data_IF_532476440643
#
_entry.id   IF_532476440643
#
_cell.length_a   1.000
_cell.length_b   1.000
_cell.length_c   1.000
_cell.angle_alpha   90.00
_cell.angle_beta   90.00
_cell.angle_gamma   90.00
#
_symmetry.space_group_name_H-M   'P 1'
#
loop_
_entity.id
_entity.type
_entity.pdbx_description
1 polymer ?
#
# COMPACT_ATOMS: atom_id res chain seq x y z
N UNK A 1 -4.59 -4.05 -7.44
CA UNK A 1 -5.96 -3.84 -6.18
C UNK A 1 -6.20 -3.24 -5.41
N UNK A 2 -4.89 -3.18 -4.92
CA UNK A 2 -5.70 -1.84 -3.63
C UNK A 2 -5.82 -0.28 -4.37
N UNK A 3 -5.31 -0.17 -5.69
CA UNK A 3 -5.96 1.30 -6.11
C UNK A 3 -7.29 0.76 -7.02
N UNK A 4 -7.49 -0.20 -7.73
CA UNK A 4 -8.76 -0.31 -7.79
C UNK A 4 -9.96 -0.04 -6.74
N UNK A 5 -9.51 -0.87 -5.59
CA UNK A 5 -10.76 -0.54 -4.42
C UNK A 5 -11.17 0.70 -4.14
N UNK A 6 -9.93 1.69 -4.11
CA UNK A 6 -10.31 2.83 -3.45
C UNK A 6 -11.13 3.84 -4.23
N UNK A 7 -11.55 3.50 -5.29
CA UNK A 7 -12.78 3.71 -6.18
C UNK A 7 -14.53 2.83 -5.96
N UNK A 8 -14.00 2.41 -5.08
CA UNK A 8 -15.24 1.55 -4.80
C UNK A 8 -15.33 0.27 -5.39
N UNK A 9 -14.18 -0.02 -6.45
CA UNK A 9 -14.46 -0.89 -7.66
C UNK A 9 -14.39 -2.54 -6.82
N UNK A 10 -14.87 -3.55 -7.36
CA UNK A 10 -14.43 -4.49 -6.59
C UNK A 10 -13.65 -5.51 -7.78
N UNK A 11 -12.36 -5.86 -7.42
CA UNK A 11 -11.60 -6.40 -8.30
C UNK A 11 -11.85 -7.83 -9.22
N UNK A 12 -12.10 -8.12 -9.84
CA UNK A 12 -12.45 -9.29 -10.86
C UNK A 12 -11.35 -9.87 -11.25
N UNK A 13 -10.10 -9.47 -11.79
CA UNK A 13 -9.28 -10.43 -12.52
C UNK A 13 -8.01 -9.19 -12.71
N UNK A 14 -7.05 -9.89 -12.58
CA UNK A 14 -5.25 -9.98 -12.67
C UNK A 14 -4.44 -9.89 -13.99
N UNK A 15 -3.77 -9.67 -14.52
CA UNK A 15 -2.60 -9.90 -15.74
C UNK A 15 -1.54 -9.94 -15.47
N UNK A 16 -0.51 -10.71 -15.32
CA UNK A 16 0.91 -10.13 -15.01
C UNK A 16 1.79 -10.22 -16.39
N UNK A 17 2.98 -9.34 -16.38
CA UNK A 17 4.04 -8.73 -17.47
C UNK A 17 5.10 -9.40 -16.46
N UNK A 18 6.04 -10.04 -17.26
CA UNK A 18 7.58 -10.62 -16.39
C UNK A 18 8.48 -10.05 -17.83
N UNK A 19 9.16 -8.96 -17.43
CA UNK A 19 10.06 -8.74 -18.18
C UNK A 19 11.35 -9.53 -17.46
N UNK A 20 12.42 -10.05 -18.36
CA UNK A 20 13.44 -11.03 -17.58
C UNK A 20 14.59 -11.02 -18.71
N UNK A 21 15.80 -10.99 -18.26
CA UNK A 21 17.01 -10.95 -18.93
C UNK A 21 17.38 -12.67 -19.67
N UNK A 22 16.99 -13.30 -18.59
CA UNK A 22 17.05 -14.95 -19.15
C UNK A 22 16.42 -15.81 -18.61
N UNK A 23 15.50 -16.49 -19.13
CA UNK A 23 14.12 -17.81 -18.60
C UNK A 23 14.99 -18.66 -17.60
N UNK A 24 14.57 -18.67 -16.30
CA UNK A 24 14.92 -19.51 -15.32
C UNK A 24 13.31 -20.06 -14.88
N UNK A 25 12.67 -21.24 -15.11
CA UNK A 25 11.09 -21.66 -15.22
C UNK A 25 10.87 -21.52 -13.46
N UNK A 26 12.18 -22.13 -12.62
CA UNK A 26 12.12 -22.12 -11.39
C UNK A 26 11.41 -20.46 -10.53
N UNK A 27 12.42 -20.00 -10.97
CA UNK A 27 12.47 -18.34 -10.48
C UNK A 27 10.86 -17.68 -11.24
N UNK A 28 10.34 -18.10 -11.85
CA UNK A 28 9.69 -17.60 -12.85
C UNK A 28 8.10 -17.85 -12.61
N UNK A 29 8.12 -19.83 -11.65
CA UNK A 29 7.16 -20.02 -11.43
C UNK A 29 7.08 -19.53 -9.49
N UNK A 30 8.04 -19.11 -8.51
CA UNK A 30 7.92 -18.65 -7.54
C UNK A 30 7.43 -17.20 -7.67
N UNK A 31 8.13 -16.39 -8.83
CA UNK A 31 7.09 -14.36 -9.12
C UNK A 31 5.58 -15.20 -9.27
N UNK A 32 5.25 -15.96 -10.24
CA UNK A 32 4.14 -16.50 -10.56
C UNK A 32 3.20 -16.68 -9.20
N UNK A 33 3.84 -17.76 -8.81
CA UNK A 33 2.66 -18.20 -7.12
C UNK A 33 2.96 -16.83 -6.38
N UNK A 34 3.76 -16.03 -5.74
CA UNK A 34 3.35 -14.92 -5.30
C UNK A 34 2.56 -13.72 -6.00
N UNK A 35 2.74 -14.01 -7.05
CA UNK A 35 1.24 -12.80 -7.94
C UNK A 35 -0.31 -13.88 -8.10
N UNK A 36 -0.28 -15.05 -7.76
CA UNK A 36 -1.40 -15.77 -7.47
C UNK A 36 -2.15 -15.82 -6.32
N UNK A 37 -0.71 -16.26 -4.95
CA UNK A 37 -1.71 -15.42 -3.84
C UNK A 37 -1.82 -14.36 -3.65
N UNK A 38 -1.28 -13.33 -3.55
CA UNK A 38 -2.19 -11.69 -4.34
C UNK A 38 -3.55 -11.60 -4.59
N UNK A 39 -3.68 -12.51 -5.74
CA UNK A 39 -5.13 -12.67 -6.45
C UNK A 39 -5.60 -13.54 -5.18
N UNK A 40 -5.51 -14.57 -4.48
CA UNK A 40 -6.25 -15.03 -3.54
C UNK A 40 -6.99 -14.22 -2.60
N UNK A 41 -5.89 -13.91 -2.16
CA UNK A 41 -5.84 -12.61 -1.16
C UNK A 41 -6.90 -11.70 -1.56
N UNK A 42 -6.90 -10.91 -2.25
CA UNK A 42 -7.57 -10.30 -3.29
C UNK A 42 -9.47 -10.52 -3.57
N UNK A 43 -9.40 -12.04 -3.98
CA UNK A 43 -10.45 -12.42 -4.19
C UNK A 43 -10.48 -12.29 -5.92
N UNK A 44 -9.79 -11.97 -6.62
CA UNK A 44 -9.38 -11.79 -8.10
C UNK A 44 -9.27 -12.70 -8.62
N UNK A 45 -9.44 -12.80 -9.94
CA UNK A 45 -8.84 -14.42 -11.17
C UNK A 45 -7.53 -14.04 -11.52
N UNK A 46 -6.58 -14.66 -11.35
CA UNK A 46 -5.41 -14.67 -12.03
C UNK A 46 -5.68 -15.28 -13.68
N UNK A 47 -5.85 -14.46 -14.78
CA UNK A 47 -6.67 -14.99 -16.31
C UNK A 47 -5.79 -15.33 -16.75
N UNK A 48 -4.17 -14.88 -16.85
CA UNK A 48 -3.25 -14.65 -17.92
C UNK A 48 -2.31 -13.86 -17.62
N UNK A 49 -1.20 -13.86 -18.67
CA UNK A 49 -0.50 -12.82 -18.51
C UNK A 49 0.76 -13.21 -19.81
N UNK A 50 1.97 -12.41 -19.17
CA UNK A 50 3.21 -12.74 -20.25
C UNK A 50 4.27 -12.48 -19.58
N UNK A 51 5.39 -13.49 -20.53
CA UNK A 51 7.00 -13.53 -19.76
C UNK A 51 7.40 -13.41 -20.95
N UNK A 52 8.41 -12.60 -21.04
CA UNK A 52 9.22 -11.63 -22.38
C UNK A 52 10.49 -11.95 -21.58
N UNK A 53 11.29 -12.62 -22.56
CA UNK A 53 12.79 -12.60 -22.41
C UNK A 53 13.42 -11.73 -23.35
N UNK A 54 14.65 -10.91 -22.67
CA UNK A 54 15.05 -9.89 -23.34
C UNK A 54 16.38 -9.98 -23.36
N UNK A 55 17.19 -10.66 -24.08
CA UNK A 55 18.83 -11.00 -24.38
C UNK A 55 19.20 -9.58 -24.71
N UNK A 56 20.24 -9.30 -23.99
CA UNK A 56 20.77 -8.29 -24.41
C UNK A 56 20.47 -6.58 -24.04
N UNK A 57 19.13 -7.00 -23.78
CA UNK A 57 18.72 -5.04 -23.23
C UNK A 57 18.62 -5.34 -21.79
N UNK A 58 18.18 -6.52 -21.21
CA UNK A 58 18.63 -6.63 -19.35
C UNK A 58 19.15 -7.74 -18.98
N UNK A 59 20.11 -7.33 -18.61
CA UNK A 59 21.03 -8.48 -17.14
C UNK A 59 20.46 -9.80 -16.92
N UNK A 60 21.05 -10.82 -17.15
CA UNK A 60 20.53 -12.05 -17.10
C UNK A 60 19.85 -12.14 -16.07
N UNK A 61 20.25 -11.74 -14.79
CA UNK A 61 19.69 -11.81 -13.66
C UNK A 61 18.50 -11.03 -13.23
N UNK A 62 18.23 -10.34 -13.86
CA UNK A 62 17.04 -8.81 -13.77
C UNK A 62 15.91 -9.28 -14.60
N UNK A 63 14.84 -9.10 -13.34
CA UNK A 63 14.03 -8.82 -13.68
C UNK A 63 12.75 -7.75 -13.53
N UNK A 64 11.84 -7.54 -13.91
CA UNK A 64 10.98 -6.79 -14.06
C UNK A 64 9.13 -6.86 -13.53
N UNK A 65 8.36 -6.67 -13.20
CA UNK A 65 6.93 -7.42 -13.04
C UNK A 65 6.38 -6.17 -12.80
N UNK A 66 5.44 -6.27 -14.06
CA UNK A 66 3.94 -5.33 -13.91
C UNK A 66 2.95 -6.37 -13.98
N UNK A 67 1.86 -5.38 -13.63
CA UNK A 67 0.49 -5.89 -13.10
C UNK A 67 -0.57 -5.18 -13.92
N UNK A 68 -1.69 -5.63 -14.25
CA UNK A 68 -2.80 -5.03 -14.73
C UNK A 68 -4.05 -5.76 -14.24
N UNK A 69 -4.74 -4.75 -13.09
CA UNK A 69 -5.76 -4.85 -12.45
C UNK A 69 -7.11 -4.34 -13.22
N UNK A 70 -7.88 -5.46 -12.74
CA UNK A 70 -9.67 -4.98 -13.69
C UNK A 70 -10.55 -5.12 -12.62
N UNK A 71 -11.14 -4.11 -12.57
CA UNK A 71 -12.45 -4.30 -11.48
C UNK A 71 -13.78 -3.69 -11.68
N UNK A 72 -14.92 -3.71 -11.05
CA UNK A 72 -15.89 -3.16 -11.51
C UNK A 72 -16.89 -2.34 -10.27
N UNK A 73 -17.45 -1.30 -10.91
CA UNK A 73 -18.26 -0.50 -9.71
C UNK A 73 -19.41 0.21 -10.16
N UNK A 74 -20.25 -0.50 -9.19
CA UNK A 74 -21.60 0.07 -9.63
C UNK A 74 -21.71 2.25 -9.48
N UNK A 75 -22.19 2.66 -10.97
CA UNK A 75 -21.67 3.94 -11.12
C UNK A 75 -22.54 4.95 -9.82
N UNK A 76 -23.21 4.59 -9.05
CA UNK A 76 -24.21 5.11 -7.95
C UNK A 76 -23.39 5.10 -6.75
N UNK A 77 -22.50 4.30 -6.56
CA UNK A 77 -22.00 3.75 -5.47
C UNK A 77 -20.33 4.43 -5.92
N UNK A 78 -19.89 4.54 -6.93
CA UNK A 78 -18.17 4.90 -6.93
C UNK A 78 -17.98 5.79 -6.20
N UNK A 79 -16.84 5.99 -5.28
CA UNK A 79 -16.10 6.55 -4.29
C UNK A 79 -15.52 7.79 -4.85
N UNK A 80 -15.40 8.72 -5.07
CA UNK A 80 -14.80 9.96 -5.90
C UNK A 80 -14.84 11.28 -4.64
N UNK A 81 -14.86 11.47 -3.36
CA UNK A 81 -14.29 12.13 -2.50
C UNK A 81 -15.77 13.31 -2.70
N UNK A 82 -16.65 12.91 -3.52
CA UNK A 82 -18.22 14.47 -3.58
C UNK A 82 -18.85 13.66 -2.57
N UNK A 83 -18.85 13.34 -1.65
CA UNK A 83 -19.60 12.97 -0.35
C UNK A 83 -19.03 13.60 1.04
N UNK A 84 -17.40 13.84 0.58
CA UNK A 84 -16.71 14.37 1.59
C UNK A 84 -17.32 15.69 2.62
N UNK A 85 -17.27 16.14 3.78
CA UNK A 85 -17.95 17.07 4.14
C UNK A 85 -17.08 17.58 5.33
N UNK A 86 -16.84 18.81 6.11
CA UNK A 86 -16.16 19.11 7.39
C UNK A 86 -16.78 18.11 8.67
N UNK A 87 -15.78 17.56 9.52
CA UNK A 87 -15.90 16.88 10.45
C UNK A 87 -16.30 15.54 10.37
N UNK A 88 -15.66 14.78 9.16
CA UNK A 88 -15.86 13.64 8.76
C UNK A 88 -14.20 13.16 9.19
N UNK A 89 -14.72 12.03 9.86
CA UNK A 89 -13.70 11.19 10.57
C UNK A 89 -12.62 10.17 9.30
N UNK A 90 -10.99 10.59 9.62
CA UNK A 90 -10.11 9.84 8.95
C UNK A 90 -9.90 8.44 9.38
N UNK A 91 -10.10 7.51 8.99
CA UNK A 91 -9.11 6.07 9.84
C UNK A 91 -8.33 5.55 8.75
N UNK A 92 -6.87 5.26 9.44
CA UNK A 92 -5.57 4.82 8.91
C UNK A 92 -5.66 2.90 9.24
N UNK A 93 -5.52 2.47 7.87
CA UNK A 93 -5.45 1.12 8.01
C UNK A 93 -3.31 0.69 8.11
N UNK A 94 -3.00 0.06 9.27
CA UNK A 94 -1.81 -0.39 9.04
C UNK A 94 -1.39 -0.79 8.08
N UNK A 95 -0.18 -0.27 7.58
CA UNK A 95 0.90 -1.31 6.96
C UNK A 95 1.34 -2.50 6.92
N UNK A 96 1.73 -3.32 6.61
CA UNK A 96 2.71 -4.44 7.14
C UNK A 96 4.01 -4.25 6.81
N UNK A 97 5.00 -3.00 6.01
CA UNK A 97 6.00 -2.34 6.19
C UNK A 97 5.92 -1.44 5.00
N UNK A 98 7.35 -1.22 4.66
CA UNK A 98 7.68 -0.21 3.48
C UNK A 98 6.50 -0.04 2.01
N UNK A 99 6.19 -1.05 2.20
CA UNK A 99 4.97 -1.71 1.24
C UNK A 99 6.23 -1.86 -0.32
N UNK A 100 5.61 -1.43 -1.23
CA UNK A 100 6.30 -1.53 -2.80
C UNK A 100 7.25 -0.01 -3.16
N UNK A 101 7.56 1.25 -2.38
CA UNK A 101 7.39 2.64 -2.61
C UNK A 101 8.70 2.85 -2.28
N UNK A 102 9.46 4.04 -2.35
CA UNK A 102 10.72 4.66 -1.72
C UNK A 102 11.87 3.57 -1.64
N UNK A 103 11.71 2.87 -2.64
CA UNK A 103 13.01 1.44 -2.49
C UNK A 103 14.39 2.12 -3.07
N UNK A 104 13.94 3.16 -4.26
CA UNK A 104 15.58 3.62 -4.31
C UNK A 104 16.14 4.33 -3.27
N UNK A 105 15.25 5.20 -2.40
CA UNK A 105 16.45 5.81 -0.91
C UNK A 105 16.46 5.29 -0.27
N UNK A 106 15.59 3.66 0.16
CA UNK A 106 16.14 2.42 0.93
C UNK A 106 17.40 1.52 0.65
N UNK A 107 17.52 1.53 -0.60
CA UNK A 107 18.81 1.25 -1.33
C UNK A 107 19.95 1.97 -0.58
N UNK A 108 19.98 3.38 -0.98
CA UNK A 108 21.05 4.35 -0.86
C UNK A 108 21.52 4.66 0.43
N UNK A 109 20.05 4.37 1.65
CA UNK A 109 20.50 4.30 3.17
C UNK A 109 21.17 3.35 3.29
N UNK A 110 20.79 2.11 3.40
CA UNK A 110 21.00 0.77 4.20
C UNK A 110 22.56 0.16 2.89
N UNK A 111 22.94 0.98 1.50
CA UNK A 111 23.66 0.82 0.66
C UNK A 111 23.58 -1.31 0.45
N UNK A 112 22.53 -1.50 -0.35
CA UNK A 112 22.22 -2.58 0.13
C UNK A 112 23.18 -3.48 -0.98
N UNK A 113 23.32 -4.79 0.02
CA UNK A 113 24.64 -5.96 -0.57
C UNK A 113 24.21 -6.79 0.31
N UNK A 114 24.87 -8.53 -0.04
CA UNK A 114 24.62 -9.52 0.74
C UNK A 114 25.30 -9.56 1.69
N UNK A 115 25.69 -8.87 1.94
CA UNK A 115 26.28 -8.78 4.03
C UNK A 115 25.38 -7.58 4.78
N UNK A 116 24.80 -6.34 4.30
CA UNK A 116 23.56 -5.34 4.28
C UNK A 116 22.32 -6.07 4.74
N UNK A 117 22.15 -6.87 3.83
CA UNK A 117 20.53 -7.25 3.82
C UNK A 117 20.30 -8.35 4.79
N UNK A 118 21.65 -9.23 5.28
CA UNK A 118 21.72 -10.21 5.99
C UNK A 118 21.73 -9.57 7.69
N UNK A 119 22.04 -7.84 7.93
CA UNK A 119 21.91 -7.18 9.05
C UNK A 119 21.18 -7.27 9.83
N UNK A 120 21.28 -7.62 11.10
CA UNK A 120 20.48 -7.15 12.65
C UNK A 120 20.35 -6.60 12.91
N UNK A 121 18.64 -5.50 13.34
CA UNK A 121 19.22 -3.83 13.81
C UNK A 121 18.31 -4.27 15.18
N UNK A 122 18.48 -3.80 16.14
CA UNK A 122 18.01 -3.85 17.05
C UNK A 122 16.49 -3.38 17.44
N UNK A 123 15.92 -2.69 16.86
CA UNK A 123 14.36 -2.12 16.30
C UNK A 123 13.54 -3.10 15.42
N UNK A 124 14.49 -4.09 14.96
CA UNK A 124 13.86 -5.19 14.50
C UNK A 124 13.91 -6.55 14.28
N UNK A 125 12.83 -7.03 14.32
CA UNK A 125 12.68 -8.35 14.50
C UNK A 125 13.08 -9.57 13.99
N UNK A 126 13.52 -8.90 12.62
CA UNK A 126 14.19 -9.98 11.40
C UNK A 126 15.34 -9.64 11.09
N UNK A 127 16.26 -10.08 9.89
CA UNK A 127 17.07 -9.19 9.18
C UNK A 127 16.19 -8.39 8.79
N UNK A 128 17.12 -7.50 8.10
CA UNK A 128 17.17 -6.06 7.49
C UNK A 128 16.23 -6.74 6.11
N UNK A 129 16.62 -7.60 5.74
CA UNK A 129 16.13 -7.92 4.11
C UNK A 129 15.05 -8.50 4.62
N UNK A 130 14.41 -9.30 5.36
CA UNK A 130 13.32 -9.76 5.78
C UNK A 130 12.15 -8.85 6.01
N UNK A 131 12.67 -8.22 6.71
CA UNK A 131 11.81 -6.43 6.93
C UNK A 131 11.34 -6.19 5.85
N UNK A 132 12.34 -5.84 5.16
CA UNK A 132 12.04 -4.55 3.69
C UNK A 132 11.12 -5.96 2.69
N UNK A 133 11.47 -6.99 2.19
CA UNK A 133 10.74 -7.75 1.68
C UNK A 133 9.20 -8.59 2.05
N UNK A 134 8.61 -7.73 3.46
CA UNK A 134 7.79 -8.23 3.65
C UNK A 134 6.27 -7.76 2.77
N UNK A 135 5.46 -8.36 2.46
CA UNK A 135 4.32 -7.91 1.64
C UNK A 135 3.55 -6.89 1.73
N UNK A 136 3.31 -6.26 0.62
CA UNK A 136 2.43 -5.08 0.66
C UNK A 136 1.13 -5.72 1.32
N UNK A 137 0.52 -5.23 1.83
CA UNK A 137 -1.00 -5.42 2.60
C UNK A 137 -2.04 -4.97 1.38
N UNK A 138 -2.68 -6.60 1.27
CA UNK A 138 -4.01 -6.18 0.46
C UNK A 138 -5.08 -5.71 1.40
N UNK A 139 -5.87 -4.69 1.17
CA UNK A 139 -6.78 -4.16 2.02
C UNK A 139 -8.56 -4.68 1.44
N UNK A 140 -8.23 -4.90 0.31
CA UNK A 140 -9.94 -5.55 -0.44
C UNK A 140 -10.86 -6.17 0.03
N UNK A 141 -10.55 -7.34 0.79
CA UNK A 141 -11.38 -7.76 1.44
C UNK A 141 -12.10 -7.44 2.33
N UNK A 142 -11.10 -6.26 3.38
CA UNK A 142 -11.32 -5.90 4.49
C UNK A 142 -12.47 -4.94 4.05
N UNK A 143 -11.88 -3.75 3.25
CA UNK A 143 -12.40 -2.41 2.77
C UNK A 143 -13.97 -2.96 2.42
N UNK A 144 -14.05 -4.02 1.18
CA UNK A 144 -15.00 -4.50 0.30
C UNK A 144 -16.28 -5.21 1.61
N UNK A 145 -15.64 -5.37 2.86
CA UNK A 145 -16.59 -6.10 3.92
C UNK A 145 -17.11 -3.87 4.82
N UNK A 146 -16.64 -3.47 4.79
CA UNK A 146 -16.70 -2.13 5.66
C UNK A 146 -17.76 -1.71 4.10
N UNK A 147 -17.66 -1.56 2.96
CA UNK A 147 -18.46 -0.60 2.33
C UNK A 147 -19.72 -1.22 2.05
N UNK A 148 -20.19 -2.74 2.42
CA UNK A 148 -21.21 -2.73 2.55
C UNK A 148 -22.31 -2.22 3.88
N UNK A 149 -21.61 -2.24 4.48
CA UNK A 149 -22.29 -1.47 5.71
C UNK A 149 -22.00 0.24 6.23
N UNK A 150 -20.89 0.48 5.69
CA UNK A 150 -20.73 2.06 6.19
C UNK A 150 -20.85 2.65 5.41
N UNK A 151 -21.01 4.17 4.75
CA UNK A 151 -20.66 4.77 3.55
C UNK A 151 -19.35 5.24 3.61
N UNK A 152 -18.55 4.55 2.61
CA UNK A 152 -17.09 5.12 2.55
C UNK A 152 -17.32 6.35 1.66
N UNK A 153 -16.60 7.54 2.17
CA UNK A 153 -16.79 8.88 1.05
C UNK A 153 -15.47 9.26 0.39
N UNK A 154 -14.20 8.72 1.28
CA UNK A 154 -13.30 8.48 0.19
C UNK A 154 -12.22 7.62 0.76
N UNK A 155 -11.31 7.41 -0.16
CA UNK A 155 -10.18 6.21 0.01
C UNK A 155 -8.66 6.87 -0.49
N UNK A 156 -7.82 6.92 0.24
CA UNK A 156 -6.63 7.02 -0.51
C UNK A 156 -5.42 6.33 0.25
N UNK A 157 -4.88 5.11 -0.93
CA UNK A 157 -3.59 4.36 -1.11
C UNK A 157 -2.62 4.88 -0.89
N UNK A 158 -1.73 5.04 0.25
CA UNK A 158 -0.23 5.52 0.78
C UNK A 158 0.67 5.05 0.09
N UNK A 159 1.23 5.22 -1.18
CA UNK A 159 2.28 4.66 -1.84
C UNK A 159 3.11 6.19 -2.02
N UNK A 160 3.78 5.97 -3.45
CA UNK A 160 4.62 7.10 -3.28
C UNK A 160 4.68 8.41 -3.64
N UNK A 161 4.97 9.40 -2.75
CA UNK A 161 4.55 10.97 -2.48
C UNK A 161 3.99 10.77 -1.00
N UNK A 162 3.54 9.76 -0.02
CA UNK A 162 3.42 9.74 1.22
C UNK A 162 2.68 10.38 0.99
N UNK A 163 2.32 10.79 2.67
CA UNK A 163 1.08 11.34 3.02
C UNK A 163 0.65 12.68 2.41
N UNK A 164 1.67 13.60 2.26
CA UNK A 164 1.64 14.73 1.57
C UNK A 164 0.92 14.89 0.07
N UNK A 165 1.34 13.75 -0.75
CA UNK A 165 0.67 13.51 -2.16
C UNK A 165 -0.25 13.39 -2.00
N UNK A 166 -0.67 11.95 -1.54
CA UNK A 166 -1.89 11.04 -1.84
C UNK A 166 -2.87 11.48 -0.83
N UNK A 167 -2.64 11.85 -0.04
CA UNK A 167 -3.85 12.54 1.04
C UNK A 167 -4.83 13.53 0.37
N UNK A 168 -4.24 14.41 -0.50
CA UNK A 168 -4.93 15.22 -0.91
C UNK A 168 -5.66 15.09 -2.49
N UNK A 169 -5.70 14.20 -2.72
CA UNK A 169 -6.08 13.56 -4.18
C UNK A 169 -7.20 12.78 -3.79
N UNK A 170 -7.71 12.49 -2.96
CA UNK A 170 -8.86 12.22 -1.91
C UNK A 170 -9.59 12.82 -1.78
N UNK A 171 -9.20 14.34 -1.68
CA UNK A 171 -10.40 15.98 -0.92
C UNK A 171 -10.55 16.34 -2.26
N UNK A 172 -12.23 16.74 -1.74
CA UNK A 172 -12.35 18.27 -2.84
C UNK A 172 -12.03 19.71 -2.22
N UNK A 173 -12.41 20.27 -3.47
CA UNK A 173 -12.11 21.62 -3.05
C UNK A 173 -12.57 22.30 -1.81
N UNK A 174 -12.03 23.41 -1.17
CA UNK A 174 -12.16 23.84 -0.05
C UNK A 174 -11.96 22.97 1.43
N UNK A 175 -11.47 21.78 1.43
CA UNK A 175 -11.38 20.47 2.62
C UNK A 175 -10.12 19.98 2.76
N UNK A 176 -9.51 20.28 4.01
CA UNK A 176 -8.11 19.68 4.64
C UNK A 176 -8.48 18.44 4.69
N UNK A 177 -7.29 17.65 5.34
CA UNK A 177 -7.40 16.65 6.29
C UNK A 177 -6.23 17.03 7.01
N UNK A 178 -6.58 17.44 8.37
CA UNK A 178 -5.86 17.46 10.12
C UNK A 178 -5.57 16.09 10.65
N UNK A 179 -3.90 15.57 10.46
CA UNK A 179 -4.00 14.34 11.06
C UNK A 179 -3.16 14.78 12.36
N UNK A 180 -3.46 14.55 13.39
CA UNK A 180 -2.37 14.19 14.67
C UNK A 180 -1.16 12.99 14.35
N UNK A 181 0.39 13.89 14.54
CA UNK A 181 1.07 12.86 13.89
C UNK A 181 1.03 11.53 15.03
N UNK A 182 0.89 11.52 16.50
CA UNK A 182 0.95 10.77 17.66
C UNK A 182 0.19 9.83 17.33
N UNK A 183 -0.98 9.94 16.38
CA UNK A 183 -1.91 8.68 16.06
C UNK A 183 -1.37 7.68 14.93
N UNK A 184 -0.29 8.21 14.59
CA UNK A 184 0.24 7.16 13.39
C UNK A 184 0.99 6.12 13.90
N UNK A 185 0.80 4.78 13.62
CA UNK A 185 1.82 4.34 14.02
C UNK A 185 2.95 3.38 13.42
N UNK A 186 3.81 4.53 13.55
CA UNK A 186 5.34 4.73 12.55
C UNK A 186 6.04 2.96 13.16
N UNK A 187 5.81 2.27 11.91
CA UNK A 187 6.86 1.15 12.54
C UNK A 187 8.49 1.30 12.72
N UNK A 188 8.81 0.49 13.10
CA UNK A 188 10.16 0.78 13.65
C UNK A 188 11.51 0.61 12.81
N UNK A 189 10.96 -0.07 11.27
CA UNK A 189 12.04 0.50 9.62
C UNK A 189 11.93 1.59 9.57
N UNK A 190 10.89 2.15 9.67
CA UNK A 190 10.61 3.89 9.73
C UNK A 190 11.66 4.65 10.15
N UNK A 191 11.58 4.12 11.78
CA UNK A 191 12.28 4.92 12.49
C UNK A 191 14.07 4.49 12.33
N UNK A 192 14.10 3.16 12.13
CA UNK A 192 15.10 3.11 12.02
C UNK A 192 15.95 3.37 10.40
N UNK A 193 14.87 4.14 9.40
CA UNK A 193 15.34 4.29 7.80
C UNK A 193 15.94 5.69 8.34
N UNK A 194 14.79 6.26 9.00
CA UNK A 194 15.10 8.29 9.57
C UNK A 194 16.49 8.23 10.11
N UNK A 195 16.71 7.36 11.10
CA UNK A 195 18.09 7.73 11.78
C UNK A 195 19.22 7.22 11.26
N UNK A 196 19.13 6.14 10.25
CA UNK A 196 20.51 5.78 9.67
C UNK A 196 20.77 6.54 8.56
N UNK A 197 19.68 7.31 7.55
CA UNK A 197 19.58 8.25 6.34
C UNK A 197 19.71 9.20 6.86
N UNK A 198 19.57 9.44 8.03
CA UNK A 198 19.62 11.31 8.71
C UNK A 198 18.25 12.04 7.63
N UNK A 199 17.45 11.31 7.75
CA UNK A 199 15.96 11.79 6.96
C UNK A 199 15.53 12.96 7.62
N UNK A 200 15.30 14.31 7.01
CA UNK A 200 14.18 14.89 8.04
C UNK A 200 12.84 14.16 7.78
N UNK A 201 12.00 14.83 8.90
CA UNK A 201 10.79 14.01 9.43
C UNK A 201 9.92 14.63 7.80
N UNK A 202 9.95 15.81 7.06
CA UNK A 202 9.08 15.76 6.25
C UNK A 202 8.96 14.93 5.41
N UNK A 203 10.59 14.69 4.94
CA UNK A 203 10.81 13.34 3.53
C UNK A 203 10.33 12.56 3.69
N UNK A 204 10.22 11.74 4.91
CA UNK A 204 9.89 10.73 5.54
C UNK A 204 8.59 10.69 5.21
N UNK A 205 8.08 11.90 5.83
CA UNK A 205 6.02 11.50 4.97
C UNK A 205 5.66 11.75 3.89
N UNK A 206 6.58 12.67 2.92
CA UNK A 206 6.57 12.75 1.50
C UNK A 206 7.13 11.38 0.69
N UNK A 207 7.67 10.05 1.36
CA UNK A 207 8.02 8.91 0.90
C UNK A 207 7.24 8.28 0.50
N UNK A 208 6.90 7.80 2.57
CA UNK A 208 6.90 6.43 2.85
C UNK A 208 5.61 6.47 3.54
N UNK A 209 4.83 5.49 3.61
CA UNK A 209 3.45 5.12 4.42
C UNK A 209 3.32 5.12 6.07
N UNK A 210 4.59 5.26 6.31
CA UNK A 210 4.75 5.93 7.62
C UNK A 210 4.32 4.55 8.87
N UNK A 211 3.98 3.72 8.10
CA UNK A 211 2.73 2.53 9.17
C UNK A 211 1.37 2.67 8.44
N UNK A 212 1.27 3.50 7.97
CA UNK A 212 -0.67 3.72 7.30
C UNK A 212 -0.53 3.51 5.77
N UNK A 213 -0.65 2.22 5.04
CA UNK A 213 -0.82 1.99 4.08
C UNK A 213 -2.22 2.24 3.21
N UNK A 214 -3.14 2.44 4.17
CA UNK A 214 -5.06 3.21 3.33
C UNK A 214 -4.87 4.06 4.39
N UNK A 215 -5.80 4.51 4.11
CA UNK A 215 -6.74 5.64 4.79
C UNK A 215 -7.84 6.01 4.28
N UNK A 216 -9.39 5.89 4.80
CA UNK A 216 -10.21 6.11 4.54
C UNK A 216 -11.18 7.16 5.24
N UNK A 217 -12.18 7.68 4.88
CA UNK A 217 -12.77 8.74 5.37
C UNK A 217 -14.58 8.34 5.74
N UNK A 218 -14.99 8.39 6.57
CA UNK A 218 -16.51 8.24 6.94
C UNK A 218 -17.07 9.58 7.85
N UNK A 219 -18.56 9.57 7.67
CA UNK A 219 -19.35 9.96 8.28
C UNK A 219 -18.83 9.95 10.33
N UNK A 220 -18.82 10.97 11.19
CA UNK A 220 -18.25 10.79 12.61
C UNK A 220 -18.85 10.36 13.52
N UNK A 221 -19.97 9.83 12.66
CA UNK A 221 -21.21 9.02 13.72
C UNK A 221 -20.75 7.61 13.12
N UNK A 222 -20.48 6.75 12.33
CA UNK A 222 -19.85 5.86 11.74
C UNK A 222 -18.15 5.42 11.88
N UNK A 223 -17.68 6.45 12.51
CA UNK A 223 -16.80 6.09 12.90
C UNK A 223 -16.31 4.99 13.66
N UNK A 224 -16.85 4.75 14.78
CA UNK A 224 -16.42 3.69 15.70
C UNK A 224 -16.88 2.18 15.19
N UNK A 225 -18.25 1.93 14.45
CA UNK A 225 -18.97 1.19 13.76
C UNK A 225 -17.64 0.86 12.79
N UNK A 226 -17.28 1.41 12.04
CA UNK A 226 -15.87 1.11 11.10
C UNK A 226 -15.04 0.78 11.75
N UNK A 227 -14.59 1.34 13.10
CA UNK A 227 -13.05 0.72 13.48
C UNK A 227 -13.67 -0.48 13.65
N UNK A 228 -14.75 -1.21 14.40
CA UNK A 228 -14.88 -2.17 14.84
C UNK A 228 -15.57 -3.25 13.51
N UNK A 229 -15.23 -2.67 12.45
CA UNK A 229 -15.32 -3.60 11.54
C UNK A 229 -14.13 -4.03 10.93
N UNK A 230 -13.70 -3.02 10.88
CA UNK A 230 -11.70 -3.29 10.19
C UNK A 230 -11.22 -4.20 11.38
N UNK A 231 -11.03 -4.56 12.31
CA UNK A 231 -10.15 -5.55 13.07
C UNK A 231 -9.12 -5.75 12.67
N UNK A 232 -9.29 -7.12 11.30
CA UNK A 232 -8.35 -7.27 11.10
C UNK A 232 -7.24 -6.59 10.53
N UNK A 233 -7.16 -5.34 10.01
CA UNK A 233 -5.87 -4.11 9.77
C UNK A 233 -5.73 -3.14 11.00
N UNK A 234 -6.28 -3.50 12.41
CA UNK A 234 -5.52 -2.55 13.92
C UNK A 234 -5.96 -0.97 12.92
N UNK A 235 -7.04 -0.65 12.28
CA UNK A 235 -7.21 0.86 11.94
C UNK A 235 -7.05 1.65 13.35
N UNK A 236 -6.48 2.76 13.01
CA UNK A 236 -6.27 4.32 13.71
C UNK A 236 -7.14 5.10 13.47
N UNK A 237 -7.58 5.68 14.44
CA UNK A 237 -8.82 7.26 13.91
C UNK A 237 -7.01 8.41 14.12
N UNK A 238 -6.92 8.34 12.72
CA UNK A 238 -6.22 9.56 12.24
C UNK A 238 -6.46 10.99 12.79
N UNK A 239 -8.09 11.56 12.43
CA UNK A 239 -8.29 13.15 12.74
C UNK A 239 -9.59 12.89 11.96
N UNK A 240 -9.95 14.65 11.60
CA UNK A 240 -11.32 14.56 11.52
C UNK A 240 -10.63 15.72 10.21
N UNK A 241 -11.67 15.97 8.87
CA UNK A 241 -11.87 16.88 7.65
C UNK A 241 -12.50 18.16 8.31
N UNK A 242 -11.39 19.18 7.66
CA UNK A 242 -11.97 20.42 8.31
C UNK A 242 -11.65 21.22 6.89
#
# INVERSE_FOLDING_TARGET
>A
VNDVICCGAKPLFFLDYIAIGKNYPEKVAEIVSGIAEGCVQSGCALIGGETAEHPGLMPVDEYDVAGFSVGIADKPKMIDGSKLCEGDVLLGLRSSGVHSNGFSLVRKIFDINEETINAEYPELDKTLGETLLTPTKIYVKPLLALMDKVDVKAVSHITGGGFYENIPRMLTDGLSAKIKKDNIPVLPIFKLMQRVGNIPEHDMFNTFNMGVGMIIAVAKEDADKALSLIHISEPTRLRCIS
#
